data_IF_187341457504
#
_entry.id   IF_187341457504
#
_cell.length_a   1.000
_cell.length_b   1.000
_cell.length_c   1.000
_cell.angle_alpha   90.00
_cell.angle_beta   90.00
_cell.angle_gamma   90.00
#
_symmetry.space_group_name_H-M   'P 1'
#
loop_
_entity.id
_entity.type
_entity.pdbx_description
1 polymer ?
#
# COMPACT_ATOMS: atom_id res chain seq x y z
N UNK A 1 36.04 -30.11 -0.85
CA UNK A 1 35.51 -28.24 -0.84
C UNK A 1 34.20 -28.56 -1.56
N UNK A 2 32.98 -28.70 -1.40
CA UNK A 2 31.93 -28.28 -2.37
C UNK A 2 31.96 -26.97 -2.90
N UNK A 3 32.24 -27.24 -3.95
CA UNK A 3 32.18 -25.99 -4.88
C UNK A 3 30.70 -25.53 -5.18
N UNK A 4 29.81 -23.81 -5.10
CA UNK A 4 28.78 -24.07 -5.50
C UNK A 4 27.52 -23.78 -4.36
N UNK A 5 27.95 -22.31 -3.56
CA UNK A 5 26.79 -21.94 -3.20
C UNK A 5 26.54 -20.43 -3.62
N UNK A 6 26.28 -20.27 -5.12
CA UNK A 6 25.98 -19.01 -5.93
C UNK A 6 25.38 -18.22 -4.59
N UNK A 7 26.28 -16.82 -4.34
CA UNK A 7 25.18 -16.00 -3.47
C UNK A 7 24.55 -15.06 -4.34
N UNK A 8 23.21 -15.28 -4.04
CA UNK A 8 21.97 -14.84 -4.55
C UNK A 8 21.66 -13.28 -3.58
N UNK A 9 22.26 -12.70 -4.41
CA UNK A 9 21.90 -10.74 -3.48
C UNK A 9 20.47 -10.80 -2.74
N UNK A 10 20.21 -10.58 -1.83
CA UNK A 10 18.56 -10.69 -1.53
C UNK A 10 18.19 -8.88 -2.33
N UNK A 11 17.23 -9.81 -3.01
CA UNK A 11 16.42 -8.21 -3.77
C UNK A 11 15.77 -8.15 -2.43
N UNK A 12 15.99 -6.48 -2.16
CA UNK A 12 14.98 -5.53 -1.85
C UNK A 12 13.92 -5.09 -2.08
N UNK A 13 12.67 -5.49 -2.10
CA UNK A 13 11.27 -4.93 -2.59
C UNK A 13 11.48 -3.78 -2.57
N UNK A 14 11.16 -3.22 -4.15
CA UNK A 14 11.17 -1.55 -4.28
C UNK A 14 8.90 -1.29 -4.06
N UNK A 15 8.92 -0.50 -3.59
CA UNK A 15 7.80 0.11 -3.12
C UNK A 15 7.44 1.60 -3.55
N UNK A 16 6.26 1.42 -4.13
CA UNK A 16 5.46 2.20 -4.72
C UNK A 16 4.69 2.82 -3.92
N UNK A 17 4.25 4.10 -3.32
CA UNK A 17 3.08 4.52 -2.28
C UNK A 17 2.29 5.72 -2.79
N UNK A 18 1.12 5.34 -2.23
CA UNK A 18 -0.02 6.50 -2.58
C UNK A 18 -0.51 6.61 -1.28
N UNK A 19 -0.90 7.99 -1.24
CA UNK A 19 -1.88 8.25 -0.38
C UNK A 19 -3.38 9.48 -1.08
N UNK A 20 -4.86 9.38 -0.27
CA UNK A 20 -5.33 10.43 -0.92
C UNK A 20 -5.48 11.61 0.36
N UNK A 21 -5.13 12.84 0.01
CA UNK A 21 -5.78 13.48 0.88
C UNK A 21 -6.53 14.54 0.80
N UNK A 22 -7.03 15.30 1.47
CA UNK A 22 -8.43 16.06 1.88
C UNK A 22 -7.86 16.89 1.91
N UNK A 23 -8.25 18.17 0.88
CA UNK A 23 -7.44 19.66 0.65
C UNK A 23 -7.57 20.35 2.20
N UNK A 24 -8.39 20.08 2.53
CA UNK A 24 -8.62 21.13 4.05
C UNK A 24 -8.38 20.17 5.11
N UNK A 25 -9.12 20.64 6.53
CA UNK A 25 -8.82 20.02 7.73
C UNK A 25 -7.14 20.17 8.05
N UNK A 26 -6.77 18.84 8.97
CA UNK A 26 -5.26 18.44 9.51
C UNK A 26 -4.50 17.49 8.26
N UNK A 27 -5.09 16.97 7.14
CA UNK A 27 -4.21 16.27 6.58
C UNK A 27 -2.60 16.84 5.79
N UNK A 28 -3.35 18.01 5.23
CA UNK A 28 -1.90 18.78 5.08
C UNK A 28 -1.24 18.88 5.30
N UNK A 29 -1.33 19.49 6.74
CA UNK A 29 -0.53 19.65 8.35
C UNK A 29 0.28 17.97 8.40
N UNK A 30 -0.23 17.18 8.45
CA UNK A 30 0.41 15.55 8.78
C UNK A 30 0.90 15.76 7.31
N UNK A 31 0.88 15.08 6.09
CA UNK A 31 1.52 15.07 4.98
C UNK A 31 2.84 16.00 4.67
N UNK A 32 2.69 17.65 5.07
CA UNK A 32 3.78 18.63 5.40
C UNK A 32 4.79 18.17 6.12
N UNK A 33 4.03 17.49 7.45
CA UNK A 33 5.20 16.98 8.50
C UNK A 33 5.60 15.60 8.38
N UNK A 34 5.34 14.50 7.51
CA UNK A 34 5.84 13.51 7.06
C UNK A 34 6.69 13.71 6.13
N UNK A 35 6.77 14.99 4.89
CA UNK A 35 7.55 15.00 3.79
C UNK A 35 8.90 15.75 4.52
N UNK A 36 8.39 16.71 5.57
CA UNK A 36 9.78 17.15 6.03
C UNK A 36 10.97 16.17 6.87
N UNK A 37 10.12 15.29 7.71
CA UNK A 37 11.11 14.44 8.48
C UNK A 37 11.64 13.18 7.42
N UNK A 38 10.88 13.02 6.05
CA UNK A 38 11.50 11.94 4.96
C UNK A 38 10.64 11.09 5.89
N UNK A 39 9.22 10.78 6.23
CA UNK A 39 8.92 9.51 6.92
C UNK A 39 7.32 9.01 6.41
N UNK A 40 6.72 8.29 6.45
CA UNK A 40 5.66 7.48 6.03
C UNK A 40 5.66 7.56 4.46
N UNK A 41 4.84 7.55 4.00
CA UNK A 41 5.13 7.42 1.91
C UNK A 41 6.26 8.29 1.52
N UNK A 42 7.07 9.18 2.35
CA UNK A 42 8.07 10.11 1.52
C UNK A 42 9.60 8.98 1.98
N UNK A 43 9.43 8.02 2.65
CA UNK A 43 10.53 6.86 2.94
C UNK A 43 10.15 5.97 1.85
N UNK A 44 8.85 5.79 1.07
CA UNK A 44 9.00 4.44 -0.04
C UNK A 44 9.74 4.93 -1.54
N UNK A 45 10.34 3.99 -2.34
CA UNK A 45 11.37 4.33 -3.60
C UNK A 45 10.65 5.46 -4.14
N UNK A 46 9.08 5.58 -4.65
CA UNK A 46 8.48 6.59 -5.52
C UNK A 46 7.42 6.56 -4.85
N UNK A 47 6.56 7.77 -4.52
CA UNK A 47 4.95 8.22 -4.03
C UNK A 47 4.26 8.94 -4.84
N UNK A 48 2.96 9.30 -4.52
CA UNK A 48 1.98 10.18 -4.81
C UNK A 48 1.28 10.53 -3.91
N UNK A 49 0.70 11.66 -3.89
CA UNK A 49 -0.18 12.24 -3.04
C UNK A 49 -1.61 12.61 -4.24
N UNK A 50 -2.73 12.20 -4.11
CA UNK A 50 -4.15 12.24 -4.51
C UNK A 50 -4.53 13.44 -3.98
N UNK A 51 -5.12 14.46 -4.39
CA UNK A 51 -6.46 15.07 -3.91
C UNK A 51 -7.26 15.51 -5.12
N UNK A 52 -7.91 16.41 -4.71
CA UNK A 52 -9.34 17.02 -5.73
C UNK A 52 -8.67 18.34 -6.10
N UNK A 53 -7.86 18.94 -5.54
CA UNK A 53 -6.80 20.02 -6.13
C UNK A 53 -5.42 20.09 -5.76
N UNK A 54 -4.83 20.89 -5.95
CA UNK A 54 -2.78 20.95 -6.69
C UNK A 54 -2.74 21.51 -5.48
N UNK A 55 -2.13 20.97 -4.59
CA UNK A 55 -1.24 21.64 -3.40
C UNK A 55 0.31 21.62 -3.12
N UNK A 56 0.81 22.60 -3.05
CA UNK A 56 2.30 22.36 -2.41
C UNK A 56 2.46 21.73 -0.96
N UNK A 57 2.92 20.54 -0.94
CA UNK A 57 2.90 20.08 0.14
C UNK A 57 4.76 20.65 0.63
N UNK A 58 5.67 20.50 -0.11
CA UNK A 58 7.08 20.95 -0.11
C UNK A 58 7.42 22.64 0.32
N UNK A 59 8.10 22.81 1.21
CA UNK A 59 8.71 24.33 1.30
C UNK A 59 9.57 24.99 0.41
N UNK A 60 9.58 25.87 0.79
CA UNK A 60 10.02 27.15 -0.26
C UNK A 60 11.83 26.36 -0.36
N UNK A 61 12.30 26.50 -1.47
CA UNK A 61 13.86 26.29 -1.72
C UNK A 61 14.11 24.21 -1.73
N UNK A 62 12.67 23.59 -1.69
CA UNK A 62 13.23 22.36 -1.67
C UNK A 62 12.68 21.55 -2.83
N UNK A 63 12.64 20.14 -3.28
CA UNK A 63 12.32 19.46 -4.82
C UNK A 63 11.32 19.73 -4.60
N UNK A 64 10.02 20.65 -5.13
CA UNK A 64 8.27 20.33 -5.27
C UNK A 64 7.85 19.39 -5.18
N UNK A 65 7.25 19.09 -4.48
CA UNK A 65 6.37 18.27 -4.09
C UNK A 65 4.86 18.58 -4.35
N UNK A 66 3.81 17.76 -5.12
CA UNK A 66 2.91 18.60 -5.37
C UNK A 66 1.75 17.65 -5.35
N UNK A 67 0.40 17.66 -5.12
CA UNK A 67 -0.35 16.75 -5.38
C UNK A 67 -0.75 16.72 -6.68
N UNK A 68 -1.43 15.14 -7.15
CA UNK A 68 -1.97 15.12 -8.29
C UNK A 68 -3.39 15.10 -8.28
N UNK A 69 -3.96 16.04 -8.79
CA UNK A 69 -5.56 16.46 -9.02
C UNK A 69 -6.09 14.87 -9.59
N UNK A 70 -7.33 14.89 -8.65
CA UNK A 70 -8.32 13.42 -9.66
C UNK A 70 -9.79 14.57 -9.04
N UNK A 71 -10.51 14.17 -10.10
CA UNK A 71 -12.17 15.01 -10.80
C UNK A 71 -13.02 14.84 -9.89
N UNK A 72 -13.32 15.91 -9.45
CA UNK A 72 -14.94 15.91 -8.38
C UNK A 72 -14.39 16.11 -6.78
N UNK A 73 -15.40 16.24 -5.98
CA UNK A 73 -15.65 16.08 -4.93
C UNK A 73 -14.98 14.98 -4.14
N UNK A 74 -14.25 15.24 -2.93
CA UNK A 74 -14.15 14.01 -1.81
C UNK A 74 -14.56 14.03 -0.85
N UNK A 75 -15.83 15.31 -0.80
CA UNK A 75 -17.20 15.35 0.12
C UNK A 75 -17.62 13.85 0.27
N UNK A 76 -18.26 12.89 1.53
CA UNK A 76 -19.33 12.48 1.37
C UNK A 76 -20.19 12.28 2.39
N UNK A 77 -20.79 11.55 2.31
CA UNK A 77 -21.88 11.15 3.49
C UNK A 77 -21.56 9.78 4.27
N UNK A 78 -22.04 9.93 5.37
CA UNK A 78 -22.09 8.61 6.46
C UNK A 78 -23.43 7.91 5.79
N UNK A 79 -23.23 6.49 5.74
CA UNK A 79 -24.31 5.59 5.60
C UNK A 79 -24.29 4.35 5.60
N UNK A 80 -25.39 3.34 5.40
CA UNK A 80 -24.59 2.49 5.43
C UNK A 80 -25.17 1.34 7.43
N UNK A 81 -25.11 0.14 6.99
CA UNK A 81 -25.06 -0.70 8.39
C UNK A 81 -24.40 -0.05 9.56
N UNK A 82 -23.06 0.22 8.96
CA UNK A 82 -22.07 0.88 10.22
C UNK A 82 -21.80 2.41 10.15
N UNK A 83 -22.69 3.25 9.75
CA UNK A 83 -22.79 4.76 9.41
C UNK A 83 -21.25 5.00 9.13
N UNK A 84 -20.42 4.60 8.06
CA UNK A 84 -19.12 4.79 7.54
C UNK A 84 -19.29 5.77 6.39
N UNK A 85 -17.76 6.13 6.16
CA UNK A 85 -17.87 7.32 4.56
C UNK A 85 -18.19 6.46 3.58
N UNK A 86 -19.13 7.14 2.84
CA UNK A 86 -19.35 6.69 1.30
C UNK A 86 -18.85 6.81 0.39
N UNK A 87 -17.42 6.27 0.22
CA UNK A 87 -16.32 6.58 -0.36
C UNK A 87 -16.09 5.99 -1.73
N UNK A 88 -16.28 5.09 -1.99
CA UNK A 88 -16.89 4.26 -3.34
C UNK A 88 -15.82 4.75 -4.38
N UNK A 89 -17.16 5.89 -5.11
CA UNK A 89 -17.10 7.04 -6.37
C UNK A 89 -15.37 7.55 -5.96
N UNK A 90 -15.38 7.83 -4.91
CA UNK A 90 -13.73 8.63 -5.31
C UNK A 90 -12.92 7.62 -5.25
N UNK A 91 -12.95 6.33 -4.74
CA UNK A 91 -11.40 5.43 -4.74
C UNK A 91 -11.76 5.05 -6.14
N UNK A 92 -12.64 4.64 -6.59
CA UNK A 92 -12.57 4.44 -8.31
C UNK A 92 -12.24 5.39 -9.15
N UNK A 93 -12.36 6.71 -8.62
CA UNK A 93 -11.14 7.76 -9.34
C UNK A 93 -9.63 7.80 -8.83
N UNK A 94 -9.47 7.50 -7.36
CA UNK A 94 -8.46 7.43 -7.60
C UNK A 94 -7.53 6.31 -8.45
N UNK A 95 -8.28 5.11 -7.91
CA UNK A 95 -7.55 4.10 -8.68
C UNK A 95 -7.29 3.84 -10.50
N UNK A 96 -8.34 5.23 -11.41
CA UNK A 96 -8.12 5.08 -12.53
C UNK A 96 -6.93 5.86 -12.53
N UNK A 97 -6.45 6.87 -11.80
CA UNK A 97 -5.24 7.91 -11.29
C UNK A 97 -4.09 7.24 -11.33
N UNK A 98 -3.84 5.67 -10.26
CA UNK A 98 -3.16 5.10 -10.12
C UNK A 98 -2.77 4.60 -11.94
N UNK A 99 -3.75 3.93 -12.00
CA UNK A 99 -3.64 2.88 -13.60
C UNK A 99 -3.21 3.99 -14.29
N UNK A 100 -4.05 5.51 -14.82
CA UNK A 100 -2.95 6.20 -16.03
C UNK A 100 -1.63 6.81 -15.87
N UNK A 101 -1.25 6.66 -14.51
CA UNK A 101 -0.12 7.09 -14.19
C UNK A 101 1.12 5.71 -14.31
N UNK A 102 0.56 4.87 -14.10
CA UNK A 102 1.34 3.14 -14.45
C UNK A 102 2.67 2.83 -13.87
N UNK A 103 3.05 4.20 -12.69
CA UNK A 103 4.19 3.87 -12.32
C UNK A 103 4.59 2.65 -11.37
N UNK A 104 2.94 2.51 -10.46
CA UNK A 104 3.26 1.23 -9.51
C UNK A 104 3.64 -0.05 -10.57
N UNK A 105 3.78 0.20 -11.77
CA UNK A 105 4.01 -1.26 -12.68
C UNK A 105 6.19 -1.42 -12.99
N UNK A 106 6.88 -0.66 -12.24
CA UNK A 106 8.03 -0.39 -11.72
C UNK A 106 8.09 -0.83 -10.96
N UNK A 107 7.63 -0.93 -9.63
CA UNK A 107 7.73 -1.38 -8.66
C UNK A 107 6.76 -2.75 -8.16
N UNK A 108 7.51 -3.49 -6.84
CA UNK A 108 7.71 -5.08 -6.83
C UNK A 108 5.76 -5.17 -5.98
N UNK A 109 5.73 -3.80 -4.95
CA UNK A 109 4.89 -3.15 -4.18
C UNK A 109 4.60 -2.27 -4.70
N UNK A 110 2.46 -2.09 -4.30
CA UNK A 110 1.70 -0.88 -4.55
C UNK A 110 1.22 -0.47 -3.11
N UNK A 111 1.27 0.35 -2.27
CA UNK A 111 1.16 0.46 -1.19
C UNK A 111 -0.10 1.90 -1.05
N UNK A 112 -1.26 1.85 -0.58
CA UNK A 112 -2.32 3.24 -0.49
C UNK A 112 -2.06 3.24 1.14
N UNK A 113 -1.25 4.43 1.32
CA UNK A 113 -1.36 4.61 2.87
C UNK A 113 -2.33 5.81 3.25
N UNK A 114 -3.02 5.81 4.27
CA UNK A 114 -3.93 6.70 4.79
C UNK A 114 -2.57 7.92 5.35
N UNK A 115 -3.22 9.49 4.81
CA UNK A 115 -2.03 10.69 5.38
C UNK A 115 -2.00 10.39 7.09
N UNK A 116 -3.03 9.65 8.03
CA UNK A 116 -2.90 9.98 9.66
C UNK A 116 -2.07 8.74 9.92
N UNK A 117 -2.11 7.64 8.97
CA UNK A 117 -1.10 6.27 8.96
C UNK A 117 -0.06 6.75 9.75
N UNK A 118 0.92 5.85 10.54
CA UNK A 118 2.17 5.67 11.08
C UNK A 118 2.54 4.21 10.37
N UNK A 119 3.24 5.33 9.25
CA UNK A 119 3.78 3.96 8.12
C UNK A 119 5.43 4.09 7.81
N UNK A 120 5.99 2.43 8.21
CA UNK A 120 7.24 2.33 8.15
C UNK A 120 7.46 1.58 7.04
N UNK A 121 7.88 1.84 5.60
CA UNK A 121 8.57 1.29 4.63
C UNK A 121 9.29 0.28 4.50
N UNK A 122 10.26 0.49 5.66
CA UNK A 122 10.99 -0.81 5.92
C UNK A 122 10.88 -1.81 6.76
N UNK A 123 10.08 -1.53 7.45
CA UNK A 123 8.91 -2.66 7.92
C UNK A 123 8.81 -3.75 7.24
N UNK A 124 7.82 -2.90 6.45
CA UNK A 124 6.98 -3.51 5.37
C UNK A 124 7.80 -4.77 4.28
N UNK A 125 8.97 -3.76 4.07
CA UNK A 125 10.04 -4.65 2.93
C UNK A 125 10.77 -5.64 4.08
N UNK A 126 11.05 -5.67 5.42
CA UNK A 126 11.59 -6.91 6.10
C UNK A 126 10.68 -7.95 6.81
N UNK A 127 9.16 -7.68 6.39
CA UNK A 127 8.14 -8.87 5.82
C UNK A 127 7.93 -9.23 4.80
N UNK A 128 7.84 -8.55 3.93
CA UNK A 128 8.09 -9.07 2.70
C UNK A 128 8.95 -9.91 1.77
N UNK A 129 10.21 -9.66 2.45
CA UNK A 129 11.40 -10.63 2.86
C UNK A 129 11.27 -11.88 3.30
N UNK A 130 10.52 -12.10 4.01
CA UNK A 130 10.41 -13.47 4.87
C UNK A 130 9.60 -14.84 3.94
N UNK A 131 10.00 -15.78 4.34
CA UNK A 131 9.19 -17.17 3.68
C UNK A 131 7.89 -16.60 4.24
N UNK A 132 7.06 -16.52 3.17
CA UNK A 132 5.44 -16.91 3.84
C UNK A 132 5.85 -17.94 4.67
N UNK A 133 4.37 -17.53 5.46
CA UNK A 133 4.21 -18.94 6.17
C UNK A 133 3.04 -19.92 5.31
N UNK A 134 4.24 -20.71 5.50
CA UNK A 134 3.90 -22.16 4.56
C UNK A 134 3.06 -22.87 5.04
N UNK A 135 2.71 -22.78 6.09
CA UNK A 135 1.41 -23.54 7.02
C UNK A 135 0.84 -22.46 8.36
N UNK A 136 -0.22 -22.53 8.52
CA UNK A 136 -0.86 -21.75 9.75
C UNK A 136 -1.09 -22.83 10.65
N UNK A 137 -0.71 -23.05 12.04
CA UNK A 137 -0.67 -24.14 12.88
C UNK A 137 -2.12 -24.35 12.97
N UNK A 138 -2.32 -25.91 12.75
CA UNK A 138 -4.00 -25.92 12.68
C UNK A 138 -4.15 -26.16 14.32
N UNK A 139 -4.76 -25.70 15.26
CA UNK A 139 -4.74 -25.89 17.02
C UNK A 139 -6.34 -26.34 16.98
N UNK A 140 -6.93 -27.17 15.54
CA UNK A 140 -8.51 -27.81 15.95
C UNK A 140 -8.31 -28.66 15.06
N UNK A 141 -9.38 -29.21 15.72
CA UNK A 141 -10.09 -30.92 15.06
C UNK A 141 -10.64 -30.57 13.49
N UNK A 142 -10.40 -29.86 12.73
CA UNK A 142 -11.32 -29.48 11.32
C UNK A 142 -10.49 -30.51 10.34
N UNK A 143 -11.03 -31.11 9.45
CA UNK A 143 -11.49 -31.79 8.68
C UNK A 143 -10.68 -31.62 7.24
N UNK A 144 -10.17 -30.23 7.08
CA UNK A 144 -9.43 -29.71 6.05
C UNK A 144 -8.17 -28.66 6.07
N UNK A 145 -6.71 -29.23 5.89
CA UNK A 145 -5.74 -28.83 6.10
C UNK A 145 -5.76 -28.26 4.89
N UNK A 146 -5.25 -26.36 5.15
CA UNK A 146 -5.11 -25.53 4.24
C UNK A 146 -3.44 -25.59 4.55
N UNK A 147 -3.02 -25.32 3.23
CA UNK A 147 -1.33 -24.84 2.72
C UNK A 147 -1.66 -23.54 1.85
N UNK A 148 -0.70 -22.84 1.73
CA UNK A 148 -0.86 -21.80 1.45
C UNK A 148 -0.31 -21.66 -0.02
N UNK A 149 -1.11 -21.82 -1.37
CA UNK A 149 -1.45 -22.37 -2.58
C UNK A 149 -2.01 -23.33 -2.86
N UNK A 150 -2.16 -24.54 -1.92
CA UNK A 150 -2.56 -25.86 -2.27
C UNK A 150 -3.86 -26.12 -0.96
N UNK A 151 -5.05 -26.27 -1.65
CA UNK A 151 -5.98 -26.74 -0.90
C UNK A 151 -6.45 -27.71 -0.91
N UNK A 152 -6.21 -28.47 -0.15
CA UNK A 152 -6.34 -30.60 -0.37
C UNK A 152 -7.55 -30.96 1.22
N UNK A 153 -8.94 -31.18 0.25
CA UNK A 153 -9.72 -31.95 1.20
C UNK A 153 -9.94 -33.08 1.99
N UNK A 154 -9.86 -33.46 2.28
CA UNK A 154 -9.49 -34.64 3.44
C UNK A 154 -9.42 -36.16 2.44
N UNK A 155 -10.61 -35.89 1.33
CA UNK A 155 -10.62 -37.03 0.78
C UNK A 155 -9.70 -36.59 -0.82
N UNK A 156 -8.71 -36.08 -0.67
CA UNK A 156 -7.42 -35.96 -1.46
C UNK A 156 -7.87 -35.27 -2.74
N UNK A 157 -8.86 -34.45 -3.09
CA UNK A 157 -9.39 -33.52 -3.89
C UNK A 157 -8.47 -32.32 -3.88
N UNK A 158 -7.26 -32.30 -4.96
CA UNK A 158 -6.53 -31.04 -4.96
C UNK A 158 -7.38 -29.81 -6.02
N UNK A 159 -7.81 -28.83 -5.25
CA UNK A 159 -8.28 -27.73 -6.27
C UNK A 159 -7.53 -26.58 -6.42
N UNK A 160 -7.19 -25.79 -6.90
CA UNK A 160 -6.31 -24.75 -7.65
C UNK A 160 -7.46 -23.45 -7.04
N UNK A 161 -6.88 -23.50 -5.92
CA UNK A 161 -7.38 -22.10 -5.22
C UNK A 161 -5.95 -21.10 -6.14
#
# INVERSE_FOLDING_TARGET
MPEDEEFKPLRVPTIWCFALMLPFGYEPGLLRAQLERGVGIFDCDEFVVFSNTTVLLSRQGEKRVMTMPVPGSLEVSKGGKWYTALNTDIFIRVWNGVSLLGRYQYHDWTVKVDPDSVFFPERLRSMLMREPMASIPDQANHTMRAQCGQCTLANGMQKRC
#
